data_IF_081933217774
#
_entry.id   IF_081933217774
#
_cell.length_a   1.000
_cell.length_b   1.000
_cell.length_c   1.000
_cell.angle_alpha   90.00
_cell.angle_beta   90.00
_cell.angle_gamma   90.00
#
_symmetry.space_group_name_H-M   'P 1'
#
loop_
_entity.id
_entity.type
_entity.pdbx_description
1 polymer ?
#
# COMPACT_ATOMS: atom_id res chain seq x y z
N UNK A 1 -7.23 14.74 18.92
CA UNK A 1 -7.24 14.99 17.81
C UNK A 1 -7.81 13.86 16.59
N UNK A 2 -8.68 14.32 15.85
CA UNK A 2 -9.30 13.89 14.95
C UNK A 2 -8.87 13.23 13.85
N UNK A 3 -8.18 11.98 13.05
CA UNK A 3 -7.76 11.98 11.66
C UNK A 3 -8.68 10.74 10.90
N UNK A 4 -9.24 11.47 9.88
CA UNK A 4 -10.02 10.57 8.57
C UNK A 4 -8.63 10.35 7.62
N UNK A 5 -9.03 8.86 7.15
CA UNK A 5 -7.80 8.30 6.16
C UNK A 5 -8.93 7.31 5.43
N UNK A 6 -8.69 8.31 3.90
CA UNK A 6 -9.65 7.85 2.49
C UNK A 6 -8.53 7.20 1.66
N UNK A 7 -9.15 5.48 1.82
CA UNK A 7 -8.63 4.79 0.95
C UNK A 7 -9.06 4.30 -0.26
N UNK A 8 -9.25 4.77 -1.63
CA UNK A 8 -10.12 4.00 -2.54
C UNK A 8 -10.43 3.02 -3.16
N UNK A 9 -9.61 2.38 -2.16
CA UNK A 9 -9.06 0.94 -2.32
C UNK A 9 -9.83 0.12 -3.14
N UNK A 10 -10.09 -0.50 -4.54
CA UNK A 10 -11.16 -1.57 -5.28
C UNK A 10 -10.47 -2.79 -5.89
N UNK A 11 -9.33 -2.54 -5.73
CA UNK A 11 -8.44 -3.59 -6.31
C UNK A 11 -7.04 -3.72 -5.92
N UNK A 12 -6.82 -5.21 -5.21
CA UNK A 12 -5.52 -5.52 -4.53
C UNK A 12 -5.42 -4.99 -2.62
N UNK A 13 -4.85 -5.65 -2.29
CA UNK A 13 -4.24 -5.53 -0.72
C UNK A 13 -3.17 -4.51 -0.40
N UNK A 14 -2.84 -3.94 -1.55
CA UNK A 14 -1.13 -3.29 -1.68
C UNK A 14 -1.58 -1.38 -0.78
N UNK A 15 -2.32 -1.33 -1.01
CA UNK A 15 -3.19 0.75 -0.89
C UNK A 15 -3.18 0.23 0.82
N UNK A 16 -4.36 -0.33 1.34
CA UNK A 16 -5.26 -0.41 2.36
C UNK A 16 -4.07 -1.16 2.99
N UNK A 17 -3.10 -2.36 3.02
CA UNK A 17 -1.81 -2.33 4.24
C UNK A 17 -1.34 -1.38 5.07
N UNK A 18 -0.30 -0.91 3.65
CA UNK A 18 0.22 0.32 3.24
C UNK A 18 -0.57 1.89 4.51
N UNK A 19 -2.02 2.32 4.06
CA UNK A 19 -2.57 3.25 4.96
C UNK A 19 -2.93 2.93 6.54
N UNK A 20 -2.98 1.31 6.29
CA UNK A 20 -2.88 0.39 8.44
C UNK A 20 -1.95 0.67 8.77
N UNK A 21 -0.56 0.22 7.99
CA UNK A 21 0.97 -0.19 8.88
C UNK A 21 0.46 2.06 9.34
N UNK A 22 0.55 3.15 8.50
CA UNK A 22 0.42 4.37 9.06
C UNK A 22 -0.20 4.68 9.98
N UNK A 23 -1.83 4.30 9.95
CA UNK A 23 -2.72 4.31 10.96
C UNK A 23 -2.02 3.48 12.44
N UNK A 24 -1.60 2.25 12.37
CA UNK A 24 -1.33 1.71 13.49
C UNK A 24 0.00 2.21 14.48
N UNK A 25 1.18 2.88 13.27
CA UNK A 25 2.40 3.68 13.71
C UNK A 25 1.70 4.71 14.73
N UNK A 26 1.15 5.72 13.56
CA UNK A 26 0.15 7.33 14.43
C UNK A 26 -1.00 7.03 15.83
N UNK A 27 -1.37 5.92 15.32
CA UNK A 27 -2.19 5.71 16.87
C UNK A 27 -1.18 5.04 17.58
N UNK A 28 -0.17 4.23 17.65
CA UNK A 28 0.84 4.06 19.07
C UNK A 28 1.75 5.33 19.12
N UNK A 29 1.57 6.39 18.69
CA UNK A 29 2.60 7.17 19.16
C UNK A 29 2.25 8.82 18.73
N UNK A 30 1.19 9.05 18.68
CA UNK A 30 0.59 10.24 18.40
C UNK A 30 -0.88 10.26 19.84
N UNK A 31 -0.72 10.47 20.44
CA UNK A 31 -1.60 10.51 21.74
C UNK A 31 -3.01 11.38 21.87
N UNK A 32 -4.04 10.80 22.30
CA UNK A 32 -5.65 11.34 21.72
C UNK A 32 -5.84 11.53 20.63
N UNK A 33 -5.37 10.08 19.85
CA UNK A 33 -5.73 9.97 18.09
C UNK A 33 -6.69 8.90 18.15
N UNK A 34 -8.08 10.03 17.66
CA UNK A 34 -8.84 9.44 17.27
C UNK A 34 -8.97 9.24 15.61
N UNK A 35 -9.06 8.05 14.95
CA UNK A 35 -8.85 7.15 13.79
C UNK A 35 -9.89 6.61 12.94
N UNK A 36 -10.47 7.23 12.11
CA UNK A 36 -11.76 6.77 11.29
C UNK A 36 -11.09 6.40 9.45
N UNK A 37 -10.91 5.02 9.42
CA UNK A 37 -10.65 4.69 8.12
C UNK A 37 -11.75 4.33 7.31
N UNK A 38 -12.07 5.21 6.01
CA UNK A 38 -13.08 5.09 4.64
C UNK A 38 -12.47 4.70 3.84
N UNK A 39 -13.22 3.21 3.16
CA UNK A 39 -12.56 2.61 2.48
C UNK A 39 -12.91 1.76 1.54
N UNK A 40 -12.86 1.68 0.20
CA UNK A 40 -13.64 0.55 -0.45
C UNK A 40 -13.63 -1.30 -0.68
N UNK A 41 -12.02 -0.92 0.06
CA UNK A 41 -10.90 -2.38 -0.14
C UNK A 41 -12.33 -3.39 0.64
N UNK A 42 -12.39 -4.65 0.01
CA UNK A 42 -13.43 -5.58 0.21
C UNK A 42 -12.69 -6.65 1.51
N UNK A 43 -11.25 -6.34 1.49
CA UNK A 43 -10.74 -6.94 2.80
C UNK A 43 -10.20 -5.94 4.09
N UNK A 44 -11.14 -4.56 3.81
CA UNK A 44 -11.01 -3.87 5.31
C UNK A 44 -11.24 -4.54 6.82
N UNK A 45 -12.41 -5.88 6.34
CA UNK A 45 -12.65 -6.26 7.52
C UNK A 45 -11.80 -7.43 8.24
N UNK A 46 -10.87 -8.20 7.28
CA UNK A 46 -10.16 -9.18 7.35
C UNK A 46 -8.75 -8.84 8.31
N UNK A 47 -8.64 -7.37 8.48
CA UNK A 47 -7.80 -6.73 9.36
C UNK A 47 -7.85 -6.54 10.57
N UNK A 48 -7.25 -6.55 11.75
CA UNK A 48 -7.56 -6.44 13.08
C UNK A 48 -6.92 -4.71 13.37
N UNK A 49 -7.69 -3.96 13.85
CA UNK A 49 -7.62 -2.59 13.88
C UNK A 49 -7.88 -2.55 15.56
N UNK A 50 -6.71 -1.92 15.85
CA UNK A 50 -6.71 -1.29 17.34
C UNK A 50 -7.42 -0.62 17.95
N UNK A 51 -7.86 -0.19 19.31
CA UNK A 51 -8.98 0.30 20.19
C UNK A 51 -8.56 1.97 19.47
N UNK A 52 -9.54 2.57 19.09
CA UNK A 52 -8.97 4.33 18.73
C UNK A 52 -8.88 4.06 17.36
N UNK A 53 -8.91 2.98 16.72
CA UNK A 53 -9.62 3.22 14.90
C UNK A 53 -10.67 2.37 14.78
N UNK A 54 -11.53 2.93 13.83
CA UNK A 54 -12.47 2.42 13.25
C UNK A 54 -12.41 2.44 11.96
N UNK A 55 -13.68 2.19 11.15
CA UNK A 55 -13.85 1.98 9.64
C UNK A 55 -15.01 2.33 9.41
N UNK A 56 -15.48 2.84 8.31
CA UNK A 56 -16.56 2.69 7.14
C UNK A 56 -16.51 2.09 6.13
N UNK A 57 -17.10 1.05 5.56
CA UNK A 57 -17.22 0.15 4.56
C UNK A 57 -17.50 0.66 3.53
N UNK A 58 -17.12 1.39 2.07
CA UNK A 58 -17.86 2.14 1.45
C UNK A 58 -18.42 0.81 -0.17
N UNK A 59 -19.05 0.84 -0.43
CA UNK A 59 -19.35 0.07 -1.69
C UNK A 59 -18.38 -0.23 -2.74
N UNK A 60 -18.07 -1.75 -3.02
CA UNK A 60 -17.01 -1.93 -3.75
C UNK A 60 -17.18 -1.68 -5.35
N UNK A 61 -16.50 -1.32 -5.86
CA UNK A 61 -16.27 -0.89 -7.49
C UNK A 61 -15.58 -1.92 -7.78
N UNK A 62 -15.37 -2.32 -8.74
CA UNK A 62 -14.46 -3.16 -9.67
C UNK A 62 -14.09 -2.29 -11.06
N UNK A 63 -12.87 -2.89 -11.57
CA UNK A 63 -12.76 -2.56 -13.33
C UNK A 63 -13.43 -3.78 -13.99
N UNK A 64 -14.11 -3.40 -14.94
CA UNK A 64 -14.27 -4.24 -16.24
C UNK A 64 -12.73 -4.60 -16.59
N UNK A 65 -12.48 -5.99 -17.69
CA UNK A 65 -11.32 -6.08 -18.43
C UNK A 65 -11.35 -4.86 -19.96
N UNK A 66 -12.32 -3.90 -20.07
CA UNK A 66 -12.24 -2.96 -20.89
C UNK A 66 -11.50 -1.87 -19.99
N UNK A 67 -11.67 -1.62 -18.33
CA UNK A 67 -11.04 -0.88 -17.80
C UNK A 67 -12.23 0.51 -17.27
N UNK A 68 -13.07 0.10 -17.84
CA UNK A 68 -14.25 1.11 -16.95
C UNK A 68 -14.51 0.76 -15.62
N UNK A 69 -15.19 1.27 -14.73
CA UNK A 69 -15.91 1.31 -13.50
C UNK A 69 -17.18 0.41 -13.40
N UNK A 70 -17.21 -0.69 -12.79
CA UNK A 70 -18.33 -1.37 -12.53
C UNK A 70 -18.87 -1.40 -11.32
N UNK A 71 -19.85 -2.05 -11.31
CA UNK A 71 -20.03 -2.50 -9.18
C UNK A 71 -19.95 -3.74 -8.83
N UNK A 72 -18.94 -3.90 -7.74
CA UNK A 72 -19.19 -5.50 -7.38
C UNK A 72 -19.60 -6.74 -7.19
N UNK A 73 -20.58 -5.99 -6.06
CA UNK A 73 -21.23 -7.15 -5.16
C UNK A 73 -22.95 -6.48 -5.28
N UNK A 74 -23.33 -5.14 -5.52
CA UNK A 74 -24.45 -4.51 -5.29
C UNK A 74 -25.07 -4.42 -7.06
N UNK A 75 -26.57 -5.09 -7.18
CA UNK A 75 -26.88 -4.83 -8.57
C UNK A 75 -27.24 -3.35 -8.63
N UNK A 76 -26.41 -2.50 -9.59
CA UNK A 76 -26.92 -1.21 -8.78
C UNK A 76 -25.54 -0.81 -10.46
N UNK A 77 -26.19 0.27 -10.98
CA UNK A 77 -25.19 0.92 -11.73
C UNK A 77 -24.23 1.85 -11.28
N UNK A 78 -23.11 2.20 -11.59
CA UNK A 78 -21.77 2.29 -11.55
C UNK A 78 -21.75 3.93 -10.52
N UNK A 79 -22.41 4.81 -11.90
CA UNK A 79 -22.76 5.93 -11.47
C UNK A 79 -23.67 6.41 -10.11
N UNK A 80 -24.66 5.35 -9.67
CA UNK A 80 -25.72 5.19 -8.66
C UNK A 80 -24.94 5.13 -7.29
N UNK A 81 -23.76 3.87 -7.40
CA UNK A 81 -22.86 3.69 -6.37
C UNK A 81 -21.67 4.44 -5.98
N UNK A 82 -21.29 5.21 -7.19
CA UNK A 82 -20.33 6.24 -7.06
C UNK A 82 -21.01 8.01 -6.02
N UNK A 83 -22.58 7.60 -6.56
CA UNK A 83 -23.07 9.11 -5.79
C UNK A 83 -23.37 8.49 -4.15
N UNK A 84 -24.05 7.57 -4.16
CA UNK A 84 -24.02 6.71 -2.72
C UNK A 84 -22.44 6.94 -1.72
N UNK A 85 -21.27 6.35 -2.49
CA UNK A 85 -20.23 6.71 -1.89
C UNK A 85 -20.10 8.46 -1.88
N UNK A 86 -20.05 9.11 -2.43
CA UNK A 86 -19.78 10.54 -2.55
C UNK A 86 -20.62 10.90 -1.26
N UNK A 87 -21.78 10.76 -1.07
CA UNK A 87 -22.68 11.31 -0.05
C UNK A 87 -22.50 10.91 1.31
N UNK A 88 -21.67 9.43 1.59
CA UNK A 88 -21.02 8.94 2.57
C UNK A 88 -19.89 9.22 2.85
N UNK A 89 -19.24 9.67 1.89
CA UNK A 89 -17.73 10.79 2.30
C UNK A 89 -18.30 12.11 3.23
N UNK A 90 -19.29 12.71 2.14
CA UNK A 90 -19.74 13.90 2.89
C UNK A 90 -20.14 13.95 4.14
N UNK A 91 -21.10 13.28 4.24
CA UNK A 91 -21.92 12.94 6.11
C UNK A 91 -20.31 12.62 6.69
N UNK A 92 -19.64 11.71 6.56
CA UNK A 92 -18.38 11.55 7.40
C UNK A 92 -18.05 12.61 7.54
N UNK A 93 -17.23 13.40 6.54
CA UNK A 93 -16.72 14.82 7.03
C UNK A 93 -17.58 15.67 7.99
N UNK A 94 -19.12 15.70 7.59
CA UNK A 94 -19.83 16.81 8.19
C UNK A 94 -19.86 16.46 10.08
N UNK A 95 -19.86 14.77 9.77
CA UNK A 95 -20.44 14.48 11.53
C UNK A 95 -19.04 14.24 12.39
N UNK A 96 -18.16 13.35 11.76
CA UNK A 96 -16.67 13.43 12.06
C UNK A 96 -15.97 14.39 12.33
N UNK A 97 -16.24 15.90 11.89
CA UNK A 97 -15.30 16.88 11.41
C UNK A 97 -13.88 16.63 11.78
N UNK A 98 -13.26 16.26 11.06
CA UNK A 98 -11.74 15.60 10.96
C UNK A 98 -10.63 16.86 11.62
N UNK A 99 -9.42 16.59 11.96
CA UNK A 99 -8.75 17.65 12.56
C UNK A 99 -7.97 17.50 11.23
N UNK A 100 -7.40 16.43 10.49
CA UNK A 100 -6.41 15.95 9.04
C UNK A 100 -7.22 15.09 8.48
N UNK A 101 -7.13 15.11 7.14
CA UNK A 101 -7.58 14.04 6.41
C UNK A 101 -6.19 13.36 5.62
N UNK A 102 -6.20 12.22 5.36
CA UNK A 102 -5.02 11.73 4.69
C UNK A 102 -5.48 10.97 3.59
N UNK A 103 -5.36 11.40 2.53
CA UNK A 103 -6.03 10.73 0.98
C UNK A 103 -5.29 9.84 0.62
N UNK A 104 -5.27 8.48 0.19
CA UNK A 104 -4.40 7.79 -0.59
C UNK A 104 -4.51 8.00 -2.41
N UNK A 105 -3.36 8.13 -2.77
CA UNK A 105 -3.06 8.14 -4.32
C UNK A 105 -3.54 9.27 -5.12
N UNK A 106 -5.30 8.95 -5.06
CA UNK A 106 -6.13 9.97 -5.61
C UNK A 106 -6.75 11.40 -5.38
N UNK A 107 -6.06 11.82 -5.90
CA UNK A 107 -6.72 13.42 -5.33
C UNK A 107 -8.20 13.83 -4.68
N UNK A 108 -8.81 13.44 -5.80
CA UNK A 108 -10.20 13.36 -6.02
C UNK A 108 -11.17 12.23 -5.75
N UNK A 109 -10.59 11.20 -5.19
CA UNK A 109 -10.80 10.15 -4.70
C UNK A 109 -10.97 9.43 -6.37
N UNK A 110 -12.32 8.34 -6.17
CA UNK A 110 -12.05 7.29 -7.30
C UNK A 110 -13.53 7.81 -7.72
N UNK A 111 -13.31 8.28 -9.49
CA UNK A 111 -14.35 9.00 -10.24
C UNK A 111 -15.13 10.70 -9.79
N UNK A 112 -13.99 11.02 -8.98
CA UNK A 112 -14.15 12.55 -8.13
C UNK A 112 -15.00 12.01 -7.03
N UNK A 113 -15.29 11.53 -6.31
CA UNK A 113 -15.97 10.97 -5.07
C UNK A 113 -15.81 11.66 -4.11
N UNK A 114 -14.57 12.27 -3.65
CA UNK A 114 -14.17 12.94 -2.62
C UNK A 114 -14.24 14.32 -3.07
N UNK A 115 -14.13 14.80 -3.79
CA UNK A 115 -14.59 16.76 -4.41
C UNK A 115 -15.48 17.65 -3.41
N UNK A 116 -16.97 16.86 -3.10
CA UNK A 116 -17.95 17.60 -2.30
C UNK A 116 -17.26 17.62 -0.69
N UNK A 117 -16.77 16.75 -0.58
CA UNK A 117 -16.41 16.61 1.11
C UNK A 117 -14.97 17.53 0.98
N UNK A 118 -13.86 17.31 0.18
CA UNK A 118 -12.71 18.34 -0.07
C UNK A 118 -13.45 19.88 0.03
N UNK A 119 -14.45 19.97 -0.80
CA UNK A 119 -15.17 21.76 -0.95
C UNK A 119 -15.87 22.03 -0.01
N UNK A 120 -16.41 21.09 0.60
CA UNK A 120 -17.04 21.09 2.59
C UNK A 120 -16.32 21.07 3.34
N UNK A 121 -14.72 20.98 3.21
CA UNK A 121 -13.68 20.50 4.36
C UNK A 121 -13.44 22.88 4.05
N UNK A 122 -12.87 22.98 2.76
CA UNK A 122 -12.63 24.24 2.46
C UNK A 122 -12.89 25.39 2.70
N UNK A 123 -14.77 25.36 2.77
CA UNK A 123 -15.84 26.38 2.58
C UNK A 123 -16.00 26.45 4.72
N UNK A 124 -16.16 25.34 5.06
CA UNK A 124 -16.88 25.53 6.28
C UNK A 124 -15.96 24.66 7.35
N UNK A 125 -14.78 24.14 7.52
CA UNK A 125 -13.88 23.23 7.77
C UNK A 125 -12.35 24.10 7.59
N UNK A 126 -12.42 25.34 7.41
CA UNK A 126 -10.92 25.49 7.37
C UNK A 126 -9.63 25.25 7.93
N UNK A 127 -9.41 25.11 9.41
CA UNK A 127 -8.74 24.48 10.30
C UNK A 127 -8.24 23.21 10.14
N UNK A 128 -9.15 22.17 9.11
CA UNK A 128 -8.73 21.26 8.53
C UNK A 128 -7.52 21.17 8.07
N UNK A 129 -6.71 20.04 7.99
CA UNK A 129 -5.35 20.06 7.40
C UNK A 129 -5.36 18.45 6.54
N UNK A 130 -5.19 18.65 4.97
CA UNK A 130 -5.54 17.63 4.05
C UNK A 130 -4.38 17.51 3.54
N UNK A 131 -3.72 16.25 3.69
CA UNK A 131 -2.71 15.74 3.25
C UNK A 131 -3.21 14.53 2.10
N UNK A 132 -2.17 14.42 0.76
CA UNK A 132 -2.41 13.00 -0.19
C UNK A 132 -0.99 12.70 0.61
N UNK A 133 -1.18 11.59 0.07
CA UNK A 133 -0.41 10.42 0.57
C UNK A 133 0.02 9.90 -0.87
N UNK A 134 0.98 9.95 -1.32
CA UNK A 134 1.37 8.81 -2.65
C UNK A 134 2.84 8.45 -2.49
N UNK A 135 2.65 7.03 -3.20
CA UNK A 135 4.20 6.17 -3.61
C UNK A 135 4.33 7.50 -3.96
N UNK A 136 6.20 6.87 -4.53
CA UNK A 136 6.94 7.39 -5.66
C UNK A 136 6.54 7.57 -6.79
N UNK A 137 6.70 6.11 -7.15
CA UNK A 137 6.59 5.92 -8.52
C UNK A 137 5.20 5.36 -8.57
N UNK A 138 4.18 5.87 -9.99
CA UNK A 138 3.05 5.79 -9.91
C UNK A 138 2.92 4.86 -11.13
N UNK A 139 3.45 5.36 -12.63
CA UNK A 139 3.55 4.71 -13.75
C UNK A 139 4.62 5.14 -14.36
N UNK A 140 4.98 5.18 -15.73
CA UNK A 140 5.56 5.96 -16.26
C UNK A 140 5.13 7.45 -16.54
N UNK A 141 6.04 8.47 -16.66
CA UNK A 141 5.94 9.63 -15.80
C UNK A 141 5.02 10.13 -17.10
N UNK A 142 5.39 9.95 -18.24
CA UNK A 142 4.55 10.43 -19.84
C UNK A 142 3.29 10.34 -19.21
N UNK A 143 2.61 8.83 -18.66
CA UNK A 143 1.87 8.31 -19.29
C UNK A 143 0.78 8.85 -17.26
N UNK A 144 1.74 9.54 -16.31
CA UNK A 144 1.11 10.02 -15.43
C UNK A 144 0.98 11.12 -15.57
N UNK A 145 1.72 11.98 -16.35
CA UNK A 145 1.64 13.27 -16.75
C UNK A 145 0.15 13.59 -17.39
N UNK A 146 0.09 13.00 -18.06
CA UNK A 146 -0.88 12.80 -19.34
C UNK A 146 -3.00 12.64 -18.52
N UNK A 147 -2.01 11.35 -17.68
CA UNK A 147 -3.24 10.97 -16.67
C UNK A 147 -3.77 12.22 -15.47
N UNK A 148 -2.70 12.84 -15.07
CA UNK A 148 -2.88 14.08 -13.86
C UNK A 148 -3.23 15.81 -14.86
N UNK A 149 -3.25 15.53 -16.15
CA UNK A 149 -3.60 17.00 -16.69
C UNK A 149 -5.02 16.59 -17.20
N UNK A 150 -5.57 15.43 -17.95
CA UNK A 150 -6.86 15.21 -18.37
C UNK A 150 -8.06 15.30 -17.07
N UNK A 151 -7.15 14.85 -15.91
CA UNK A 151 -8.23 14.85 -14.42
C UNK A 151 -8.15 16.51 -13.71
N UNK A 152 -7.15 17.11 -14.33
CA UNK A 152 -7.17 18.45 -13.81
C UNK A 152 -6.69 17.92 -12.31
N UNK A 153 -5.63 16.98 -12.02
CA UNK A 153 -5.19 16.81 -10.86
C UNK A 153 -4.16 17.92 -10.18
N UNK A 154 -3.79 18.72 -10.69
CA UNK A 154 -2.92 20.07 -10.23
C UNK A 154 -3.97 21.20 -9.90
N UNK A 155 -5.04 21.35 -10.15
CA UNK A 155 -6.19 22.25 -9.84
C UNK A 155 -6.76 21.56 -8.65
N UNK A 156 -6.57 20.16 -8.23
CA UNK A 156 -7.44 19.73 -7.23
C UNK A 156 -6.47 19.61 -6.10
N UNK A 157 -4.96 19.72 -5.95
CA UNK A 157 -4.11 19.21 -5.15
C UNK A 157 -3.77 20.92 -5.19
N UNK A 158 -3.56 22.12 -6.16
CA UNK A 158 -3.84 23.40 -5.69
C UNK A 158 -4.39 23.86 -4.40
N UNK A 159 -6.01 23.82 -4.84
CA UNK A 159 -7.11 23.85 -4.29
C UNK A 159 -7.08 23.13 -2.86
N UNK A 160 -7.42 21.99 -3.14
CA UNK A 160 -7.89 21.37 -1.72
C UNK A 160 -6.76 20.54 -0.64
N UNK A 161 -5.52 20.80 -0.96
CA UNK A 161 -4.16 19.97 -0.35
C UNK A 161 -3.56 21.26 0.51
N UNK A 162 -2.72 20.75 1.45
CA UNK A 162 -2.20 21.52 2.58
C UNK A 162 -0.70 20.97 1.96
N UNK A 163 -0.83 19.93 2.17
CA UNK A 163 0.64 18.75 1.73
C UNK A 163 0.67 17.83 1.12
N UNK A 164 1.81 17.34 0.29
CA UNK A 164 1.29 15.56 0.01
C UNK A 164 3.00 15.13 0.05
N UNK A 165 2.63 13.99 0.93
CA UNK A 165 3.26 13.03 1.65
C UNK A 165 4.04 11.96 0.61
N UNK A 166 4.96 12.13 0.12
CA UNK A 166 5.62 10.84 -0.53
C UNK A 166 6.36 10.39 0.33
N UNK A 167 5.78 8.48 -0.05
CA UNK A 167 6.35 7.56 0.46
C UNK A 167 7.52 7.30 -0.41
N UNK A 168 8.45 7.59 -0.41
CA UNK A 168 9.88 7.57 -1.42
C UNK A 168 10.65 8.72 -0.86
N UNK A 169 12.06 8.59 -1.69
CA UNK A 169 13.30 9.45 -1.59
C UNK A 169 13.12 9.89 -3.07
N UNK A 170 13.34 11.70 -2.84
CA UNK A 170 13.77 12.36 -3.76
C UNK A 170 15.27 11.81 -4.45
N UNK A 171 15.94 11.19 -4.13
CA UNK A 171 17.38 11.01 -4.63
C UNK A 171 16.92 9.56 -5.76
N UNK A 172 15.46 9.03 -5.34
CA UNK A 172 15.38 7.72 -5.94
C UNK A 172 14.83 8.30 -7.06
N UNK A 173 13.56 8.52 -6.81
CA UNK A 173 12.41 9.46 -7.58
C UNK A 173 12.30 10.64 -7.46
N UNK A 174 12.25 11.67 -8.02
CA UNK A 174 11.75 12.81 -7.87
C UNK A 174 10.28 13.03 -8.68
N UNK A 175 9.06 13.04 -7.91
CA UNK A 175 8.05 13.26 -8.18
C UNK A 175 7.70 14.31 -8.47
N UNK A 176 8.13 15.55 -8.35
CA UNK A 176 7.96 16.79 -9.28
C UNK A 176 8.36 17.11 -10.35
N UNK A 177 9.92 16.37 -10.44
CA UNK A 177 10.78 16.66 -12.06
C UNK A 177 9.90 15.36 -13.21
N UNK A 178 9.78 14.54 -12.44
CA UNK A 178 9.05 13.19 -13.31
C UNK A 178 7.81 13.32 -13.82
N UNK A 179 7.12 13.67 -12.92
CA UNK A 179 6.05 14.03 -13.41
C UNK A 179 5.19 15.40 -13.72
N UNK A 180 6.43 16.60 -13.50
CA UNK A 180 5.82 17.87 -14.29
C UNK A 180 5.34 18.65 -13.16
N UNK A 181 5.27 18.66 -12.15
CA UNK A 181 4.33 18.99 -11.19
C UNK A 181 4.85 20.69 -11.11
N UNK A 182 3.49 21.43 -11.17
CA UNK A 182 3.92 23.09 -11.00
C UNK A 182 4.71 23.31 -9.47
N UNK A 183 5.78 24.15 -9.66
CA UNK A 183 6.36 24.48 -8.59
C UNK A 183 5.52 25.02 -7.41
N UNK A 184 4.36 25.79 -7.61
CA UNK A 184 3.17 25.96 -6.74
C UNK A 184 2.95 25.16 -5.85
N UNK A 185 2.98 23.49 -6.43
CA UNK A 185 2.33 22.61 -5.76
C UNK A 185 3.64 21.74 -4.95
N UNK A 186 4.84 21.62 -5.79
CA UNK A 186 6.04 21.19 -5.29
C UNK A 186 6.38 21.56 -4.22
N UNK A 187 5.97 22.72 -3.74
CA UNK A 187 6.09 23.37 -2.17
C UNK A 187 5.44 22.57 -1.23
N UNK A 188 4.34 22.04 -1.97
CA UNK A 188 3.71 21.44 -0.83
C UNK A 188 3.90 19.66 -0.65
N UNK A 189 5.09 19.31 -1.09
CA UNK A 189 5.55 18.03 -1.30
C UNK A 189 6.65 17.97 -0.36
N UNK A 190 6.56 16.98 0.49
CA UNK A 190 7.83 16.39 2.03
C UNK A 190 7.59 14.47 1.64
N UNK A 191 9.19 14.62 1.44
CA UNK A 191 9.42 12.82 0.94
C UNK A 191 9.88 12.43 2.34
N UNK A 192 8.59 11.49 2.87
CA UNK A 192 9.01 10.32 3.94
C UNK A 192 10.09 9.89 3.95
N UNK A 193 10.34 9.30 2.88
CA UNK A 193 11.23 8.01 2.83
C UNK A 193 10.08 6.71 2.91
N UNK A 194 10.72 5.40 2.83
CA UNK A 194 9.74 4.39 2.72
C UNK A 194 9.09 3.75 3.73
N UNK A 195 8.26 2.34 3.89
CA UNK A 195 7.70 2.72 4.87
C UNK A 195 8.40 1.63 5.49
N UNK A 196 8.62 1.33 6.65
CA UNK A 196 9.47 0.25 7.39
C UNK A 196 8.27 -0.57 8.06
N UNK A 197 7.87 -1.78 8.01
CA UNK A 197 7.02 -2.77 8.85
C UNK A 197 7.80 -3.29 9.85
N UNK A 198 7.34 -2.95 11.08
CA UNK A 198 8.13 -3.62 12.60
C UNK A 198 6.95 -4.52 12.95
N UNK A 199 6.23 -5.86 12.77
CA UNK A 199 5.88 -7.24 12.84
C UNK A 199 6.39 -7.65 13.28
N UNK A 200 6.05 -8.35 14.88
CA UNK A 200 6.66 -9.57 15.14
C UNK A 200 6.07 -10.74 14.87
N UNK A 201 7.65 -11.14 14.19
CA UNK A 201 8.21 -12.23 13.19
C UNK A 201 8.09 -13.68 14.14
N UNK A 202 7.68 -14.60 13.23
CA UNK A 202 8.09 -15.84 14.11
C UNK A 202 9.18 -16.17 13.94
N UNK A 203 9.80 -17.25 15.03
CA UNK A 203 11.04 -18.18 14.93
C UNK A 203 11.25 -18.36 13.42
N UNK A 204 12.22 -18.15 12.92
CA UNK A 204 13.09 -18.59 11.55
C UNK A 204 13.25 -19.72 11.71
N UNK A 205 14.12 -20.47 12.73
CA UNK A 205 14.27 -21.83 12.93
C UNK A 205 13.24 -22.74 12.81
N UNK A 206 12.06 -22.50 13.94
CA UNK A 206 10.34 -22.99 13.85
C UNK A 206 10.52 -23.16 12.66
N UNK A 207 9.51 -21.86 11.72
CA UNK A 207 9.27 -21.90 10.42
C UNK A 207 9.60 -22.53 9.33
N UNK A 208 11.19 -23.17 9.77
CA UNK A 208 11.66 -23.40 8.59
C UNK A 208 11.78 -25.52 8.81
N UNK A 209 11.67 -25.67 10.42
CA UNK A 209 11.37 -26.71 10.87
C UNK A 209 9.95 -27.49 10.15
N UNK A 210 8.69 -26.52 10.32
CA UNK A 210 7.64 -26.68 9.98
C UNK A 210 7.44 -26.88 8.14
N UNK A 211 8.50 -26.05 7.55
CA UNK A 211 8.67 -26.14 6.04
C UNK A 211 9.34 -27.36 5.16
N UNK A 212 10.06 -28.06 6.46
CA UNK A 212 10.94 -29.59 6.45
C UNK A 212 12.38 -28.64 5.83
N UNK A 213 12.49 -27.55 6.13
CA UNK A 213 14.03 -26.97 5.97
C UNK A 213 14.81 -28.05 7.34
N UNK A 214 15.77 -28.50 6.45
CA UNK A 214 17.18 -28.53 7.66
C UNK A 214 17.90 -27.40 7.85
N UNK A 215 18.59 -27.34 9.03
CA UNK A 215 19.74 -26.35 9.32
C UNK A 215 20.88 -26.53 8.17
N UNK A 216 21.36 -25.12 7.63
CA UNK A 216 22.18 -25.21 6.88
C UNK A 216 21.81 -25.51 5.54
N UNK A 217 20.28 -25.69 5.40
CA UNK A 217 19.87 -25.69 3.91
C UNK A 217 19.19 -24.65 3.53
N UNK A 218 19.79 -24.15 2.03
CA UNK A 218 19.11 -22.99 1.54
C UNK A 218 17.53 -23.13 1.74
N UNK A 219 17.01 -22.08 2.15
CA UNK A 219 15.33 -21.70 1.56
C UNK A 219 14.96 -20.50 0.63
N UNK A 220 14.38 -21.36 -0.57
CA UNK A 220 14.18 -19.64 -1.70
C UNK A 220 13.07 -19.22 -1.32
N UNK A 221 12.33 -18.57 -1.18
CA UNK A 221 10.75 -18.25 -1.45
C UNK A 221 10.24 -17.48 -2.52
N UNK A 222 9.47 -17.87 -3.21
CA UNK A 222 8.85 -17.27 -4.37
C UNK A 222 7.73 -16.76 -4.13
N UNK A 223 7.51 -15.36 -4.55
CA UNK A 223 6.04 -14.84 -3.94
C UNK A 223 5.63 -13.80 -4.94
N UNK A 224 4.45 -14.01 -5.44
CA UNK A 224 3.92 -12.50 -6.41
C UNK A 224 2.83 -11.10 -5.64
N UNK A 225 2.63 -11.66 -4.52
CA UNK A 225 2.09 -10.55 -3.71
C UNK A 225 0.42 -11.17 -3.93
N UNK A 226 -0.70 -10.74 -4.58
CA UNK A 226 -1.73 -10.65 -4.58
C UNK A 226 -1.93 -12.32 -5.18
N UNK A 227 -1.04 -12.39 -6.67
CA UNK A 227 -0.99 -13.14 -7.27
C UNK A 227 -1.55 -13.44 -8.97
N UNK A 228 -2.25 -12.28 -8.93
CA UNK A 228 -3.11 -11.64 -10.16
C UNK A 228 -1.60 -12.04 -11.09
N UNK A 229 -1.23 -11.42 -11.16
CA UNK A 229 0.01 -11.40 -12.33
C UNK A 229 1.56 -12.84 -12.04
N UNK A 230 1.31 -13.37 -11.14
CA UNK A 230 2.97 -13.68 -10.82
C UNK A 230 2.79 -14.97 -11.59
N UNK A 231 1.76 -15.93 -12.15
CA UNK A 231 1.70 -17.16 -12.75
C UNK A 231 3.65 -17.30 -13.82
N UNK A 232 3.81 -16.81 -14.27
CA UNK A 232 4.75 -17.41 -15.27
C UNK A 232 5.89 -17.25 -14.31
N UNK A 233 6.13 -16.31 -13.21
CA UNK A 233 7.38 -16.33 -12.28
C UNK A 233 7.17 -17.07 -11.39
N UNK A 234 5.78 -17.63 -10.72
CA UNK A 234 6.09 -18.58 -9.91
C UNK A 234 6.19 -20.00 -10.59
N UNK A 235 6.00 -20.40 -11.80
CA UNK A 235 5.91 -21.19 -12.83
C UNK A 235 7.79 -21.94 -12.80
N UNK A 236 8.33 -20.50 -13.62
CA UNK A 236 9.56 -20.41 -13.89
C UNK A 236 10.44 -20.74 -12.49
N UNK A 237 9.86 -20.53 -11.18
CA UNK A 237 11.00 -20.82 -10.04
C UNK A 237 11.00 -22.18 -9.47
N UNK A 238 9.06 -22.55 -9.85
CA UNK A 238 9.50 -24.38 -9.55
C UNK A 238 10.45 -24.81 -10.53
N UNK A 239 10.33 -24.51 -11.78
CA UNK A 239 11.18 -25.18 -12.73
C UNK A 239 12.43 -25.35 -12.47
N UNK A 240 12.85 -23.87 -12.05
CA UNK A 240 14.27 -24.06 -11.51
C UNK A 240 14.60 -24.61 -10.27
N UNK A 241 13.68 -24.89 -9.67
CA UNK A 241 14.12 -25.51 -8.43
C UNK A 241 14.93 -26.85 -8.27
N UNK A 242 14.44 -27.68 -9.03
CA UNK A 242 15.24 -29.00 -9.39
C UNK A 242 17.03 -28.59 -9.46
N UNK A 243 17.52 -27.55 -10.30
CA UNK A 243 18.72 -27.15 -10.87
C UNK A 243 19.20 -26.50 -9.20
N UNK A 244 18.35 -25.72 -8.64
CA UNK A 244 18.68 -24.84 -6.93
C UNK A 244 18.84 -26.13 -5.88
N UNK A 245 18.43 -27.07 -6.26
CA UNK A 245 18.67 -28.66 -5.19
C UNK A 245 19.61 -28.95 -5.42
N UNK A 246 19.80 -29.57 -6.87
CA UNK A 246 20.85 -30.63 -7.22
C UNK A 246 22.23 -29.37 -6.71
N UNK A 247 22.38 -28.30 -7.23
CA UNK A 247 23.90 -27.43 -6.84
C UNK A 247 24.03 -27.11 -5.52
N UNK A 248 23.02 -26.70 -4.86
CA UNK A 248 23.29 -26.28 -3.37
C UNK A 248 21.85 -26.96 -2.32
N UNK A 249 21.07 -28.12 -2.46
CA UNK A 249 20.55 -28.38 -1.93
C UNK A 249 19.67 -27.55 -1.16
N UNK A 250 19.07 -26.32 -1.82
CA UNK A 250 17.84 -25.53 -1.55
C UNK A 250 16.81 -26.46 -1.89
N UNK A 251 15.80 -26.04 -0.76
CA UNK A 251 14.07 -25.49 -0.70
C UNK A 251 13.10 -24.92 -1.42
N UNK A 252 12.78 -25.03 -1.88
CA UNK A 252 11.64 -24.09 -2.72
C UNK A 252 10.46 -23.60 -2.11
N UNK A 253 10.13 -22.66 -1.29
CA UNK A 253 8.75 -22.49 -1.04
C UNK A 253 7.78 -21.58 -2.15
N UNK A 254 6.65 -21.10 -2.68
CA UNK A 254 6.04 -20.53 -3.69
C UNK A 254 4.79 -20.35 -2.80
N UNK A 255 4.58 -18.94 -2.77
CA UNK A 255 3.14 -18.62 -2.06
C UNK A 255 2.34 -17.80 -3.35
N UNK A 256 1.18 -18.76 -3.78
CA UNK A 256 0.45 -18.39 -5.10
C UNK A 256 0.00 -16.88 -4.70
N UNK A 257 -0.73 -16.77 -3.74
CA UNK A 257 -1.36 -15.37 -3.87
C UNK A 257 -3.02 -15.85 -3.48
N UNK A 258 -3.80 -15.36 -3.23
CA UNK A 258 -5.15 -15.15 -3.05
C UNK A 258 -5.79 -14.81 -4.60
N UNK A 259 -5.65 -14.08 -5.12
CA UNK A 259 -6.11 -13.74 -6.40
C UNK A 259 -5.30 -14.31 -7.26
N UNK A 260 -4.92 -15.72 -7.27
CA UNK A 260 -4.00 -16.63 -8.89
C UNK A 260 -5.57 -16.92 -9.26
N UNK A 261 -5.94 -17.38 -10.17
CA UNK A 261 -6.90 -18.22 -11.12
C UNK A 261 -6.89 -19.79 -10.38
N UNK A 262 -7.69 -20.41 -9.90
CA UNK A 262 -7.96 -21.83 -9.55
C UNK A 262 -7.34 -22.47 -10.34
N UNK A 263 -7.57 -22.78 -12.42
CA UNK A 263 -6.74 -23.41 -13.36
C UNK A 263 -5.29 -22.96 -12.95
N UNK A 264 -5.01 -21.68 -12.74
CA UNK A 264 -3.40 -21.34 -13.02
C UNK A 264 -2.74 -21.98 -11.65
N UNK A 265 -3.71 -22.32 -10.24
CA UNK A 265 -3.27 -22.70 -9.12
C UNK A 265 -2.93 -24.02 -8.96
N UNK A 266 -3.97 -24.77 -10.06
CA UNK A 266 -3.71 -26.23 -10.36
C UNK A 266 -2.52 -27.08 -10.58
N UNK A 267 -2.02 -25.66 -11.66
CA UNK A 267 -0.86 -26.14 -12.86
C UNK A 267 0.29 -26.24 -12.23
N UNK A 268 0.22 -24.78 -11.29
CA UNK A 268 1.47 -24.77 -10.13
C UNK A 268 1.61 -25.93 -9.10
N UNK A 269 0.07 -26.17 -8.89
CA UNK A 269 0.36 -27.65 -7.71
C UNK A 269 0.86 -28.74 -8.37
N UNK A 270 0.73 -29.30 -9.55
CA UNK A 270 0.96 -29.97 -10.60
C UNK A 270 2.77 -30.48 -10.82
N UNK A 271 3.13 -28.87 -11.18
CA UNK A 271 4.52 -28.77 -11.40
C UNK A 271 5.29 -28.57 -9.97
N UNK A 272 4.79 -28.63 -9.09
CA UNK A 272 5.71 -28.41 -7.63
C UNK A 272 5.49 -30.31 -7.57
N UNK A 273 4.56 -30.98 -7.99
CA UNK A 273 4.46 -32.63 -7.69
C UNK A 273 5.76 -33.33 -8.77
N UNK A 274 6.04 -32.93 -9.26
CA UNK A 274 7.47 -33.13 -10.15
C UNK A 274 8.41 -32.49 -9.69
N UNK A 275 8.54 -31.58 -9.21
CA UNK A 275 9.89 -30.90 -8.88
C UNK A 275 10.17 -31.16 -6.92
N UNK A 276 11.39 -32.36 -6.36
CA UNK A 276 11.58 -32.27 -5.55
C UNK A 276 11.87 -31.15 -4.51
N UNK A 277 11.57 -31.16 -3.02
CA UNK A 277 12.12 -29.60 -2.17
C UNK A 277 11.05 -28.65 -2.46
N UNK A 278 10.19 -29.37 -3.52
CA UNK A 278 9.43 -27.49 -3.82
C UNK A 278 7.87 -27.57 -2.91
N UNK A 279 7.38 -26.91 -2.18
CA UNK A 279 6.13 -26.81 -1.69
C UNK A 279 5.60 -25.61 -1.96
N UNK A 280 4.00 -25.65 -2.44
CA UNK A 280 3.10 -24.88 -3.27
C UNK A 280 2.29 -24.21 -1.67
N UNK A 281 2.40 -22.98 -1.34
CA UNK A 281 1.54 -22.57 -0.37
C UNK A 281 0.33 -21.56 -1.26
N UNK A 282 -1.36 -21.54 -0.78
CA UNK A 282 -2.13 -20.91 -1.59
C UNK A 282 -1.75 -19.42 -1.19
N UNK A 283 -2.00 -19.20 -0.04
CA UNK A 283 -1.86 -18.24 1.14
C UNK A 283 -0.77 -18.26 2.27
N UNK A 284 -0.22 -17.23 3.14
CA UNK A 284 0.24 -17.14 4.33
C UNK A 284 -0.43 -15.36 4.63
N UNK A 285 -0.99 -15.55 6.06
CA UNK A 285 -0.85 -14.45 6.93
C UNK A 285 0.09 -13.71 7.11
N UNK A 286 0.99 -14.08 7.31
CA UNK A 286 2.47 -13.58 7.67
C UNK A 286 3.71 -13.90 6.72
N UNK A 287 3.64 -13.19 5.42
CA UNK A 287 4.58 -12.98 4.33
C UNK A 287 5.86 -12.45 5.04
N UNK A 288 5.76 -11.64 5.99
CA UNK A 288 7.10 -10.88 6.57
C UNK A 288 8.07 -12.50 7.15
N UNK A 289 7.34 -13.02 7.80
CA UNK A 289 8.04 -14.19 8.79
C UNK A 289 8.82 -15.02 7.49
N UNK A 290 7.69 -15.26 7.20
CA UNK A 290 8.60 -16.11 5.23
C UNK A 290 9.54 -15.81 4.40
N UNK A 291 9.57 -14.16 4.46
CA UNK A 291 10.70 -13.76 4.00
C UNK A 291 11.85 -13.40 5.18
N UNK A 292 11.33 -13.53 6.20
CA UNK A 292 12.91 -13.40 7.32
C UNK A 292 13.45 -15.16 7.70
N UNK A 293 12.49 -15.93 7.19
CA UNK A 293 13.18 -17.47 7.18
C UNK A 293 14.11 -17.79 5.89
N UNK A 294 13.90 -17.19 4.79
CA UNK A 294 14.28 -17.23 3.29
C UNK A 294 15.67 -16.70 3.13
N UNK A 295 16.40 -17.48 2.64
CA UNK A 295 17.86 -16.53 2.28
C UNK A 295 18.01 -16.03 1.61
N UNK A 296 17.29 -16.46 0.00
CA UNK A 296 16.36 -15.58 -0.94
C UNK A 296 15.38 -15.58 -1.84
N UNK A 297 14.40 -14.40 -2.23
CA UNK A 297 13.41 -14.31 -1.80
C UNK A 297 13.03 -13.83 -3.33
N UNK A 298 12.64 -14.14 -4.63
CA UNK A 298 11.90 -14.06 -5.97
C UNK A 298 10.67 -13.13 -5.40
N UNK A 299 10.02 -12.13 -6.39
CA UNK A 299 9.27 -11.68 -6.53
C UNK A 299 8.97 -10.51 -7.60
N UNK A 300 7.86 -9.93 -7.78
CA UNK A 300 7.70 -8.96 -8.56
C UNK A 300 8.35 -7.89 -8.79
N UNK A 301 8.57 -7.03 -7.57
CA UNK A 301 9.14 -5.80 -6.93
C UNK A 301 8.15 -4.92 -6.63
N UNK A 302 7.39 -5.26 -6.23
CA UNK A 302 5.85 -4.64 -5.54
C UNK A 302 6.14 -3.10 -4.67
N UNK A 303 6.26 -2.10 -4.55
CA UNK A 303 6.50 -1.10 -3.46
C UNK A 303 6.34 -1.71 -2.08
N UNK A 304 5.17 -2.79 -1.59
CA UNK A 304 5.03 -2.94 -0.12
C UNK A 304 6.27 -4.10 0.03
N UNK A 305 6.36 -4.70 -1.30
CA UNK A 305 7.58 -6.02 -1.44
C UNK A 305 8.89 -5.24 -1.02
N UNK A 306 9.52 -4.68 -1.84
CA UNK A 306 11.01 -3.61 -1.65
C UNK A 306 10.58 -3.36 -0.48
N UNK A 307 9.81 -2.76 0.38
CA UNK A 307 9.95 -2.48 1.94
C UNK A 307 9.77 -3.08 2.45
N UNK A 308 9.56 -4.74 2.13
CA UNK A 308 9.12 -5.42 3.42
C UNK A 308 10.97 -6.01 3.41
N UNK A 309 11.44 -6.27 2.34
CA UNK A 309 12.55 -7.10 1.78
C UNK A 309 13.88 -5.66 2.15
N UNK A 310 13.66 -4.54 2.32
CA UNK A 310 14.52 -3.57 2.82
C UNK A 310 14.84 -3.72 4.63
N UNK A 311 13.30 -3.68 5.12
CA UNK A 311 13.14 -3.87 6.42
C UNK A 311 13.44 -5.06 6.94
N UNK A 312 14.00 -6.17 6.39
CA UNK A 312 14.43 -7.71 6.81
C UNK A 312 15.86 -7.45 6.04
N UNK A 313 16.27 -6.65 5.93
CA UNK A 313 17.61 -6.57 5.09
C UNK A 313 17.53 -8.20 4.19
N UNK A 314 16.70 -8.29 2.90
CA UNK A 314 17.08 -9.76 2.40
C UNK A 314 16.99 -9.64 1.41
N UNK A 315 18.09 -10.63 0.41
CA UNK A 315 18.74 -10.42 -0.81
C UNK A 315 17.54 -11.15 -2.10
N UNK A 316 17.35 -10.57 -2.83
CA UNK A 316 16.27 -11.27 -3.50
C UNK A 316 16.78 -10.70 -5.04
N UNK A 317 16.15 -12.05 -6.02
CA UNK A 317 15.49 -11.68 -7.40
C UNK A 317 14.33 -10.97 -8.00
N UNK A 318 14.40 -10.32 -8.53
CA UNK A 318 13.36 -9.61 -8.91
C UNK A 318 13.01 -8.80 -10.03
N UNK A 319 11.31 -9.52 -10.44
CA UNK A 319 11.28 -10.39 -12.03
C UNK A 319 9.87 -9.06 -12.21
N UNK A 320 10.27 -7.85 -12.44
CA UNK A 320 8.97 -6.72 -12.52
C UNK A 320 8.18 -7.14 -13.85
N UNK A 321 6.37 -6.90 -13.21
CA UNK A 321 5.53 -6.51 -14.11
C UNK A 321 5.79 -5.09 -15.36
N UNK A 322 5.57 -5.33 -16.34
CA UNK A 322 5.54 -4.52 -17.42
C UNK A 322 3.97 -3.80 -17.68
N UNK A 323 2.83 -4.32 -17.38
CA UNK A 323 1.95 -3.92 -17.90
C UNK A 323 0.72 -4.26 -16.73
N UNK A 324 -0.23 -3.63 -16.01
CA UNK A 324 -0.57 -2.54 -16.76
C UNK A 324 0.38 -1.13 -17.17
N UNK A 325 1.07 -0.98 -15.95
CA UNK A 325 1.66 -0.32 -15.36
C UNK A 325 3.10 -0.55 -15.25
N UNK A 326 4.05 0.18 -15.61
CA UNK A 326 5.37 0.69 -15.72
C UNK A 326 6.53 0.73 -14.38
N UNK A 327 5.20 0.42 -13.18
CA UNK A 327 6.39 1.44 -12.02
C UNK A 327 6.81 0.46 -11.13
N UNK A 328 6.95 -1.09 -11.26
CA UNK A 328 7.74 -1.81 -11.19
C UNK A 328 9.12 -2.30 -11.72
N UNK A 329 9.56 -1.66 -13.75
CA UNK A 329 10.23 -2.06 -13.94
C UNK A 329 11.00 -0.28 -13.62
N UNK A 330 10.43 0.59 -13.66
CA UNK A 330 11.17 2.04 -13.14
C UNK A 330 11.34 1.77 -11.69
N UNK A 331 10.64 1.38 -11.08
CA UNK A 331 11.01 1.29 -9.12
C UNK A 331 12.47 0.02 -9.40
N UNK A 332 12.67 -0.92 -10.35
CA UNK A 332 14.02 -2.02 -10.19
C UNK A 332 15.20 -0.95 -11.05
N UNK A 333 14.81 -0.28 -11.97
CA UNK A 333 15.62 0.61 -13.00
C UNK A 333 16.34 1.58 -11.98
N UNK A 334 15.70 2.56 -11.32
CA UNK A 334 15.87 3.11 -10.45
C UNK A 334 16.69 2.98 -9.11
N UNK A 335 16.11 1.81 -8.22
CA UNK A 335 16.80 1.34 -6.87
C UNK A 335 17.89 0.34 -7.14
N UNK A 336 18.59 0.23 -8.20
CA UNK A 336 19.76 -0.68 -8.95
C UNK A 336 20.15 -0.88 -7.58
N UNK A 337 21.31 0.69 -7.69
CA UNK A 337 22.40 0.74 -6.59
C UNK A 337 21.67 1.01 -4.92
N UNK A 338 20.55 0.54 -4.74
CA UNK A 338 19.85 0.78 -3.24
C UNK A 338 19.58 -0.73 -2.80
N UNK A 339 19.83 -1.62 -3.02
CA UNK A 339 20.00 -3.14 -2.06
C UNK A 339 20.68 -4.28 -3.08
N UNK A 340 20.86 -5.31 -2.43
CA UNK A 340 21.09 -6.50 -2.68
C UNK A 340 20.46 -7.58 -3.94
N UNK A 341 19.93 -7.13 -4.85
CA UNK A 341 19.20 -8.05 -5.42
C UNK A 341 19.53 -7.94 -7.20
N UNK A 342 19.09 -9.01 -7.49
CA UNK A 342 19.49 -8.97 -9.19
C UNK A 342 18.21 -9.00 -10.00
N UNK A 343 17.74 -8.41 -10.88
CA UNK A 343 16.78 -7.96 -11.70
C UNK A 343 16.71 -8.66 -12.95
N UNK A 344 15.23 -9.15 -13.21
CA UNK A 344 15.21 -9.94 -14.24
C UNK A 344 14.73 -9.56 -15.45
N UNK A 345 14.45 -9.44 -16.66
CA UNK A 345 13.26 -9.31 -17.63
C UNK A 345 12.03 -10.10 -17.55
N UNK A 346 11.15 -9.82 -16.98
CA UNK A 346 10.07 -10.58 -17.28
C UNK A 346 9.53 -11.11 -18.66
N UNK A 347 9.57 -10.92 -19.96
CA UNK A 347 10.21 -10.88 -20.82
C UNK A 347 10.70 -12.02 -21.22
N UNK A 348 10.30 -13.49 -21.65
CA UNK A 348 10.85 -14.54 -22.02
C UNK A 348 11.74 -15.38 -21.08
N UNK A 349 11.00 -14.84 -19.52
CA UNK A 349 11.81 -15.78 -18.29
C UNK A 349 11.82 -16.67 -18.53
N UNK A 350 12.98 -17.46 -18.17
CA UNK A 350 13.32 -18.78 -18.41
C UNK A 350 14.34 -19.84 -16.72
N UNK A 351 13.68 -20.16 -16.40
CA UNK A 351 13.67 -21.38 -15.39
C UNK A 351 15.14 -21.16 -15.07
N UNK A 352 16.37 -20.98 -16.28
CA UNK A 352 17.59 -21.22 -15.66
C UNK A 352 18.26 -20.44 -15.47
N UNK A 353 17.63 -18.74 -16.34
CA UNK A 353 17.79 -17.58 -15.70
C UNK A 353 17.32 -17.02 -14.13
N UNK A 354 16.36 -17.61 -13.76
CA UNK A 354 16.32 -17.53 -12.45
C UNK A 354 17.01 -18.08 -11.86
N UNK A 355 17.28 -19.74 -11.70
CA UNK A 355 18.45 -20.36 -11.19
C UNK A 355 19.69 -19.87 -11.05
N UNK A 356 20.25 -19.10 -12.05
CA UNK A 356 21.71 -18.73 -12.22
C UNK A 356 21.66 -17.58 -11.08
N UNK A 357 20.31 -16.30 -11.32
CA UNK A 357 20.42 -15.27 -10.34
C UNK A 357 20.22 -15.77 -8.71
N UNK A 358 19.36 -16.95 -8.54
CA UNK A 358 19.34 -17.12 -7.31
C UNK A 358 20.65 -17.47 -6.44
N UNK A 359 21.32 -18.72 -7.37
CA UNK A 359 22.69 -18.88 -6.88
C UNK A 359 23.60 -17.76 -7.23
N UNK A 360 23.85 -16.98 -7.71
CA UNK A 360 24.62 -15.30 -7.58
C UNK A 360 23.97 -15.28 -6.20
N UNK A 361 23.04 -14.81 -5.35
CA UNK A 361 22.26 -14.52 -4.69
C UNK A 361 22.82 -14.96 -3.63
N UNK A 362 22.66 -16.45 -3.35
CA UNK A 362 23.39 -17.17 -1.99
C UNK A 362 24.91 -17.36 -2.38
N UNK A 363 25.50 -17.53 -3.23
CA UNK A 363 26.96 -17.57 -3.41
C UNK A 363 27.71 -15.65 -3.03
N UNK A 364 26.84 -14.81 -3.39
CA UNK A 364 27.20 -13.12 -2.74
C UNK A 364 26.88 -13.32 -1.10
N UNK A 365 26.45 -13.91 -0.65
CA UNK A 365 25.77 -14.11 0.67
C UNK A 365 27.07 -14.82 1.67
N UNK A 366 27.72 -15.79 0.80
CA UNK A 366 28.78 -16.61 1.56
C UNK A 366 29.82 -15.86 1.19
N UNK A 367 30.17 -14.82 0.10
CA UNK A 367 31.60 -14.17 0.11
C UNK A 367 31.93 -12.81 0.43
N UNK A 368 30.29 -11.86 0.64
CA UNK A 368 30.36 -10.51 1.50
C UNK A 368 30.00 -10.34 2.25
N UNK A 369 29.23 -11.25 2.84
CA UNK A 369 27.91 -11.09 4.45
C UNK A 369 26.47 -10.31 3.60
N UNK A 370 26.48 -9.36 4.63
CA UNK A 370 25.26 -8.94 4.43
C UNK A 370 25.34 -7.93 3.67
N UNK A 371 25.34 -7.79 2.26
CA UNK A 371 25.09 -6.34 1.73
C UNK A 371 23.56 -5.72 1.95
N UNK A 372 23.90 -4.77 2.33
CA UNK A 372 23.00 -4.04 3.30
C UNK A 372 21.47 -2.94 2.30
N UNK A 373 20.75 -3.10 2.61
CA UNK A 373 19.62 -2.18 1.59
C UNK A 373 20.15 -0.57 1.82
N UNK A 374 20.33 0.52 1.45
CA UNK A 374 20.27 1.95 1.40
C UNK A 374 19.13 2.82 1.46
N UNK A 375 18.02 2.34 1.45
CA UNK A 375 16.80 2.64 1.79
C UNK A 375 16.44 3.80 2.63
N UNK A 376 15.92 5.08 3.02
CA UNK A 376 15.25 5.49 3.39
C UNK A 376 14.25 5.29 4.42
N UNK A 377 14.36 4.13 5.36
CA UNK A 377 13.33 3.47 5.90
C UNK A 377 12.29 4.30 7.01
N UNK A 378 12.38 5.78 6.97
CA UNK A 378 11.99 6.47 7.83
C UNK A 378 10.73 7.30 7.87
N UNK A 379 9.46 6.39 7.06
CA UNK A 379 7.93 6.89 6.53
C UNK A 379 7.43 7.54 8.16
N UNK A 380 7.31 6.20 8.54
CA UNK A 380 6.29 6.20 9.68
C UNK A 380 6.64 7.32 10.83
N UNK A 381 8.13 7.34 11.27
CA UNK A 381 8.18 8.61 12.56
C UNK A 381 8.12 10.17 11.74
N UNK A 382 8.42 10.15 10.62
CA UNK A 382 8.39 11.44 10.24
C UNK A 382 6.94 11.75 9.67
N UNK A 383 6.44 10.86 9.32
CA UNK A 383 4.69 11.36 9.41
C UNK A 383 3.91 11.42 10.62
N UNK A 384 4.41 10.58 11.72
CA UNK A 384 3.86 10.83 13.07
C UNK A 384 4.08 11.97 13.45
N UNK A 385 5.79 12.66 13.18
CA UNK A 385 6.34 14.18 13.50
C UNK A 385 5.18 15.18 12.77
N UNK A 386 5.28 14.65 11.84
CA UNK A 386 4.00 16.30 11.34
C UNK A 386 2.91 16.13 11.50
N UNK A 387 2.52 15.12 11.64
CA UNK A 387 0.55 14.70 12.25
C UNK A 387 0.89 15.88 13.65
N UNK A 388 1.78 15.16 14.45
CA UNK A 388 1.93 16.22 15.95
C UNK A 388 2.16 17.34 15.74
N UNK A 389 2.72 17.94 14.93
CA UNK A 389 2.89 19.60 14.82
C UNK A 389 1.85 20.50 14.20
N UNK A 390 0.63 19.27 13.48
CA UNK A 390 -0.43 19.95 13.17
C UNK A 390 -1.52 20.09 14.06
N UNK A 391 -1.48 19.14 15.06
CA UNK A 391 -1.80 19.19 16.47
C UNK A 391 -1.67 20.30 17.19
N UNK A 392 -0.40 20.36 17.82
CA UNK A 392 0.52 21.09 18.42
C UNK A 392 -0.18 23.05 17.76
N UNK A 393 -0.08 22.77 16.67
CA UNK A 393 -0.21 24.19 15.97
C UNK A 393 -1.81 24.79 16.37
N UNK A 394 -2.80 24.04 16.40
CA UNK A 394 -4.40 23.64 16.54
C UNK A 394 -4.61 24.04 18.19
N UNK A 395 -3.68 23.34 18.99
CA UNK A 395 -3.63 23.45 20.48
C UNK A 395 -3.65 25.01 20.63
N UNK A 396 -2.41 25.19 20.38
CA UNK A 396 -1.85 26.85 20.32
C UNK A 396 -2.99 28.01 19.93
N UNK A 397 -3.43 27.75 18.69
CA UNK A 397 -4.32 28.51 18.13
C UNK A 397 -5.59 28.39 19.00
N UNK A 398 -6.10 27.06 19.57
CA UNK A 398 -7.05 27.33 20.51
C UNK A 398 -7.68 28.18 21.55
N UNK A 399 -6.26 28.06 22.35
CA UNK A 399 -5.37 28.82 23.77
C UNK A 399 -5.73 30.49 23.09
N UNK A 400 -5.33 30.94 21.58
CA UNK A 400 -5.55 32.28 21.58
C UNK A 400 -6.94 32.84 21.39
N UNK A 401 -7.94 32.00 21.01
CA UNK A 401 -9.21 32.09 20.44
C UNK A 401 -9.97 32.60 21.58
N UNK A 402 -10.34 34.29 22.07
CA UNK A 402 -11.46 34.42 22.84
C UNK A 402 -12.47 33.66 23.18
N UNK A 403 -12.86 33.00 23.92
CA UNK A 403 -14.23 31.93 24.26
C UNK A 403 -15.39 32.81 24.19
N UNK A 404 -15.82 32.06 22.28
CA UNK A 404 -17.48 33.30 21.96
C UNK A 404 -17.93 32.09 22.66
N UNK A 405 -18.93 33.14 23.85
CA UNK A 405 -20.01 32.89 24.55
C UNK A 405 -21.24 32.13 23.24
N UNK A 406 -21.32 30.71 23.20
CA UNK A 406 -22.08 30.28 22.66
C UNK A 406 -23.75 30.53 22.15
N UNK A 407 -24.71 31.47 21.69
CA UNK A 407 -25.98 31.86 22.27
C UNK A 407 -26.57 30.85 22.49
N UNK A 408 -27.35 31.30 23.71
CA UNK A 408 -28.29 30.05 24.49
C UNK A 408 -29.63 29.92 23.95
N UNK A 409 -29.47 29.09 23.30
CA UNK A 409 -30.84 28.60 22.59
C UNK A 409 -32.08 28.33 23.66
N UNK A 410 -32.79 29.05 23.60
CA UNK A 410 -34.19 29.12 24.09
C UNK A 410 -34.78 27.88 23.80
N UNK A 411 -35.09 26.74 24.92
CA UNK A 411 -35.37 25.23 24.32
C UNK A 411 -36.77 25.81 24.01
N UNK A 412 -37.76 25.87 22.73
CA UNK A 412 -38.60 25.99 22.92
C UNK A 412 -39.73 25.05 23.38
N UNK A 413 -41.22 24.96 23.68
CA UNK A 413 -41.79 23.96 24.27
C UNK A 413 -42.02 22.94 23.12
N UNK A 414 -42.39 22.36 24.10
CA UNK A 414 -42.16 20.71 22.99
C UNK A 414 -43.88 20.78 22.55
N UNK A 415 -43.77 19.95 21.52
CA UNK A 415 -45.01 20.19 20.39
C UNK A 415 -46.09 19.18 21.06
N UNK A 416 -47.13 19.92 21.52
CA UNK A 416 -48.47 19.05 21.75
C UNK A 416 -49.35 18.29 21.05
N UNK A 417 -49.13 17.13 20.80
CA UNK A 417 -49.67 16.31 19.62
C UNK A 417 -51.18 16.37 19.51
N UNK A 418 -51.90 17.26 18.65
CA UNK A 418 -52.99 17.15 17.96
C UNK A 418 -53.94 16.04 17.21
N UNK A 419 -53.91 14.98 17.88
CA UNK A 419 -54.66 14.04 17.34
C UNK A 419 -55.66 13.59 18.49
N UNK A 420 -56.71 13.75 18.17
CA UNK A 420 -58.02 13.28 18.60
C UNK A 420 -59.25 14.76 18.07
N UNK A 421 -59.88 14.73 16.73
CA UNK A 421 -61.19 14.44 15.99
C UNK A 421 -61.71 14.13 14.55
#
# INVERSE_FOLDING_TARGET
MRLMVYSHDTFGLGNIRRMLAICHHLHATVEDLSILIVSGSPMLQSFRVAAGIDYIKLPCLKRSDTGELGVKFLPMEADEVIRLRRELLLSTVLSFRPDVILVDKKPDGLAGELEPALRHVRCALPETHVSLVLRDILDAPAKTTEEWTKRGYNNVLHWYYDSILVLGSQGVFDVCAEYRIPPAICRKVMYCGYVARHEALEDSAKLRAELGVSSGTALVLATAGGGEDGFALMLQSIEAARRLHTERGAHMVVVAGPELPSAQRKRLSTAAANAPYTRVLEFVPDMMSYMHAADVVISMGGYNTVCELATLNKRAVMVPRTAPVMEQLIRMERMADYGPYVALSPHGLRADAVADAVLTQLSDAQRHGRSEWRLDMGALPRIAHFIRQIGGRRSAQAMHMPQARLPEWEVGEPFVDAAAS
#
